data_IF_799135143281
#
_entry.id   IF_799135143281
#
_cell.length_a   1.000
_cell.length_b   1.000
_cell.length_c   1.000
_cell.angle_alpha   90.00
_cell.angle_beta   90.00
_cell.angle_gamma   90.00
#
_symmetry.space_group_name_H-M   'P 1'
#
loop_
_entity.id
_entity.type
_entity.pdbx_description
1 polymer ?
#
# COMPACT_ATOMS: atom_id res chain seq x y z
N UNK A 1 -11.80 28.44 -5.04
CA UNK A 1 -11.14 27.29 -5.69
C UNK A 1 -11.87 26.05 -6.21
N UNK A 2 -12.38 26.41 -7.23
CA UNK A 2 -13.18 25.16 -7.93
C UNK A 2 -12.28 24.89 -8.78
N UNK A 3 -11.82 23.58 -8.31
CA UNK A 3 -11.27 23.07 -9.85
C UNK A 3 -11.94 22.29 -10.53
N UNK A 4 -12.45 22.87 -11.68
CA UNK A 4 -13.27 22.27 -12.21
C UNK A 4 -12.47 21.19 -13.07
N UNK A 5 -12.91 20.43 -13.39
CA UNK A 5 -12.05 18.84 -13.76
C UNK A 5 -12.78 18.93 -14.93
N UNK A 6 -12.53 19.75 -16.10
CA UNK A 6 -12.81 20.19 -17.08
C UNK A 6 -12.22 18.73 -18.01
N UNK A 7 -12.61 17.73 -19.04
CA UNK A 7 -11.95 16.57 -20.12
C UNK A 7 -10.41 17.32 -20.56
N UNK A 8 -10.74 18.48 -20.92
CA UNK A 8 -9.38 19.01 -21.64
C UNK A 8 -8.19 19.21 -20.56
N UNK A 9 -8.38 19.71 -19.28
CA UNK A 9 -7.10 19.50 -18.28
C UNK A 9 -6.64 17.88 -18.11
N UNK A 10 -7.38 17.03 -18.39
CA UNK A 10 -6.96 15.96 -18.18
C UNK A 10 -5.26 15.73 -19.38
N UNK A 11 -5.90 16.07 -20.71
CA UNK A 11 -5.15 15.93 -21.71
C UNK A 11 -4.36 17.12 -22.05
N UNK A 12 -4.65 18.15 -21.35
CA UNK A 12 -3.08 19.20 -21.09
C UNK A 12 -2.15 18.73 -20.41
N UNK A 13 -2.62 17.81 -19.04
CA UNK A 13 -1.38 17.36 -18.59
C UNK A 13 -0.53 15.63 -18.67
N UNK A 14 -1.54 15.48 -20.08
CA UNK A 14 -0.53 14.81 -20.80
C UNK A 14 0.73 16.08 -22.15
N UNK A 15 0.77 17.25 -22.18
CA UNK A 15 1.18 17.55 -22.74
C UNK A 15 2.50 18.81 -21.92
N UNK A 16 3.01 18.21 -20.68
CA UNK A 16 3.60 18.57 -19.57
C UNK A 16 4.85 17.65 -19.26
N UNK A 17 6.11 17.76 -19.92
CA UNK A 17 7.00 17.14 -19.64
C UNK A 17 7.50 16.82 -18.14
N UNK A 18 7.32 17.50 -17.57
CA UNK A 18 7.90 17.13 -16.27
C UNK A 18 7.05 15.98 -15.29
N UNK A 19 5.38 16.39 -15.69
CA UNK A 19 4.43 15.58 -15.25
C UNK A 19 4.49 13.99 -15.49
N UNK A 20 4.91 14.11 -17.20
CA UNK A 20 4.52 12.82 -18.04
C UNK A 20 5.99 12.16 -17.15
N UNK A 21 7.31 12.51 -16.89
CA UNK A 21 7.95 12.18 -16.24
C UNK A 21 8.20 11.35 -14.96
N UNK A 22 7.21 12.50 -13.77
CA UNK A 22 6.84 11.85 -12.70
C UNK A 22 5.64 10.89 -12.43
N UNK A 23 4.48 10.67 -13.94
CA UNK A 23 3.78 9.79 -14.16
C UNK A 23 4.35 8.22 -14.13
N UNK A 24 5.64 8.56 -15.51
CA UNK A 24 5.99 7.56 -15.78
C UNK A 24 6.76 6.54 -14.33
N UNK A 25 7.57 7.71 -13.75
CA UNK A 25 8.54 7.42 -12.26
C UNK A 25 7.41 6.37 -11.71
N UNK A 26 6.19 6.50 -10.66
CA UNK A 26 5.00 6.32 -10.82
C UNK A 26 4.44 4.45 -11.05
N UNK A 27 4.28 4.79 -12.53
CA UNK A 27 3.80 3.59 -13.33
C UNK A 27 5.22 2.81 -12.70
N UNK A 28 6.71 2.77 -12.97
CA UNK A 28 7.40 1.86 -12.96
C UNK A 28 7.07 1.38 -11.90
N UNK A 29 7.22 2.51 -10.42
CA UNK A 29 7.29 1.99 -9.10
C UNK A 29 6.31 0.76 -8.83
N UNK A 30 5.20 0.94 -9.17
CA UNK A 30 3.81 0.29 -9.38
C UNK A 30 4.26 -0.93 -9.82
N UNK A 31 4.92 -1.27 -11.06
CA UNK A 31 4.85 -2.60 -11.58
C UNK A 31 6.00 -3.21 -11.10
N UNK A 32 7.23 -2.32 -10.43
CA UNK A 32 7.82 -3.49 -9.46
C UNK A 32 7.21 -3.80 -8.07
N UNK A 33 6.22 -2.83 -7.51
CA UNK A 33 5.54 -3.55 -6.74
C UNK A 33 4.58 -4.79 -6.80
N UNK A 34 3.90 -4.66 -7.74
CA UNK A 34 2.69 -5.78 -8.85
C UNK A 34 4.03 -6.80 -9.43
N UNK A 35 4.98 -7.09 -9.43
CA UNK A 35 5.84 -7.75 -9.60
C UNK A 35 6.27 -8.62 -8.36
N UNK A 36 6.79 -7.87 -7.43
CA UNK A 36 6.89 -7.90 -5.96
C UNK A 36 5.66 -9.40 -5.45
N UNK A 37 4.69 -8.46 -5.64
CA UNK A 37 3.29 -9.39 -4.94
C UNK A 37 2.96 -10.76 -5.32
N UNK A 38 3.84 -11.21 -6.96
CA UNK A 38 3.74 -12.45 -6.96
C UNK A 38 4.65 -13.49 -6.96
N UNK A 39 6.05 -12.68 -5.98
CA UNK A 39 6.58 -13.55 -5.82
C UNK A 39 6.59 -14.07 -4.42
N UNK A 40 6.17 -15.59 -4.28
CA UNK A 40 5.72 -16.21 -2.96
C UNK A 40 7.51 -15.85 -2.08
N UNK A 41 6.78 -16.16 -0.69
CA UNK A 41 7.82 -16.04 0.28
C UNK A 41 8.80 -17.80 0.34
N UNK A 42 9.90 -17.35 0.57
CA UNK A 42 10.42 -18.72 0.45
C UNK A 42 10.35 -19.53 1.95
N UNK A 43 10.58 -20.82 1.35
CA UNK A 43 9.84 -21.59 2.97
C UNK A 43 8.43 -21.82 3.29
N UNK A 44 7.53 -21.24 2.02
CA UNK A 44 6.19 -21.68 2.70
C UNK A 44 5.35 -22.57 1.42
N UNK A 45 4.68 -23.50 2.41
CA UNK A 45 3.56 -24.23 1.58
C UNK A 45 2.31 -24.11 0.62
N UNK A 46 2.02 -22.87 0.23
CA UNK A 46 0.93 -22.52 -0.63
C UNK A 46 -0.09 -23.62 -0.44
N UNK A 47 -0.23 -24.89 -0.68
CA UNK A 47 -0.99 -25.79 -0.29
C UNK A 47 -1.92 -25.73 0.91
N UNK A 48 -1.20 -25.36 1.85
CA UNK A 48 -1.46 -25.29 3.43
C UNK A 48 -2.00 -24.39 3.76
N UNK A 49 -1.71 -23.09 3.29
CA UNK A 49 -2.06 -21.82 3.20
C UNK A 49 -3.52 -21.35 2.77
N UNK A 50 -3.91 -22.57 1.69
CA UNK A 50 -5.01 -21.94 0.70
C UNK A 50 -5.76 -23.09 1.47
N UNK A 51 -5.21 -24.33 2.00
CA UNK A 51 -6.31 -25.03 3.15
C UNK A 51 -6.21 -24.32 4.20
N UNK A 52 -5.69 -23.83 4.86
CA UNK A 52 -5.80 -23.07 6.20
C UNK A 52 -6.88 -21.87 5.59
N UNK A 53 -6.38 -20.92 4.61
CA UNK A 53 -7.99 -19.93 4.34
C UNK A 53 -9.25 -20.89 4.44
N UNK A 54 -9.01 -21.72 3.90
CA UNK A 54 -10.46 -22.51 3.22
C UNK A 54 -10.97 -23.18 4.39
N UNK A 55 -10.54 -23.60 5.31
CA UNK A 55 -11.20 -24.37 6.27
C UNK A 55 -11.06 -23.17 7.98
N UNK A 56 -10.88 -22.07 7.84
CA UNK A 56 -10.66 -21.37 8.48
C UNK A 56 -12.38 -20.14 8.46
N UNK A 57 -12.89 -20.75 7.52
CA UNK A 57 -13.96 -19.96 6.52
C UNK A 57 -13.36 -18.85 5.86
N UNK A 58 -13.77 -17.96 4.38
CA UNK A 58 -13.57 -16.72 4.63
C UNK A 58 -14.42 -15.78 5.04
N UNK A 59 -13.84 -15.92 6.70
CA UNK A 59 -14.29 -14.69 7.75
C UNK A 59 -14.00 -13.65 7.23
N UNK A 60 -14.83 -12.71 7.12
CA UNK A 60 -14.91 -11.53 6.22
C UNK A 60 -13.52 -10.65 6.37
N UNK A 61 -12.56 -10.54 7.98
CA UNK A 61 -11.72 -10.28 7.57
C UNK A 61 -10.77 -10.83 7.06
N UNK A 62 -10.54 -11.73 6.51
CA UNK A 62 -9.38 -11.86 5.82
C UNK A 62 -9.57 -12.05 4.39
N UNK A 63 -10.74 -11.79 4.19
CA UNK A 63 -11.03 -11.24 2.65
C UNK A 63 -10.39 -9.96 2.58
N UNK A 64 -11.09 -9.14 3.68
CA UNK A 64 -10.92 -7.37 3.66
C UNK A 64 -8.98 -7.35 3.59
N UNK A 65 -8.47 -8.60 4.69
CA UNK A 65 -6.77 -8.21 4.51
C UNK A 65 -6.12 -8.49 3.21
N UNK A 66 -6.84 -9.44 2.46
CA UNK A 66 -6.72 -9.96 1.39
C UNK A 66 -6.54 -8.49 0.15
N UNK A 67 -7.75 -7.94 0.24
CA UNK A 67 -7.81 -6.68 -0.54
C UNK A 67 -7.04 -5.66 0.02
N UNK A 68 -6.69 -5.10 0.94
CA UNK A 68 -5.59 -4.39 1.08
C UNK A 68 -4.28 -4.87 0.88
N UNK A 69 -3.82 -6.11 0.69
CA UNK A 69 -2.80 -6.77 0.29
C UNK A 69 -2.39 -7.10 -1.26
N UNK A 70 -3.64 -6.61 -2.00
CA UNK A 70 -3.73 -6.79 -3.32
C UNK A 70 -3.39 -8.43 -4.32
N UNK A 71 -3.85 -9.45 -2.68
CA UNK A 71 -4.21 -10.99 -3.23
C UNK A 71 -2.39 -11.49 -2.85
N UNK A 72 -2.16 -10.42 -1.93
CA UNK A 72 -0.86 -10.94 -1.63
C UNK A 72 -0.30 -11.87 -0.68
N UNK A 73 -1.99 -11.94 -0.05
CA UNK A 73 -1.90 -12.52 1.56
C UNK A 73 -2.26 -13.70 1.26
N UNK A 74 -3.00 -14.01 0.00
CA UNK A 74 -3.07 -15.88 -0.43
C UNK A 74 -2.12 -16.45 -0.67
N UNK A 75 -1.21 -15.60 -1.57
CA UNK A 75 -0.42 -16.18 -2.21
C UNK A 75 1.11 -16.30 -1.31
N UNK A 76 0.78 -15.60 0.19
CA UNK A 76 2.00 -15.25 1.05
C UNK A 76 3.08 -15.00 0.37
N UNK A 77 2.58 -13.53 -0.17
CA UNK A 77 4.25 -13.09 -1.13
C UNK A 77 5.41 -12.59 -0.15
N UNK A 78 6.50 -12.18 -0.53
CA UNK A 78 7.41 -11.08 -0.01
C UNK A 78 6.89 -9.86 0.90
N UNK A 79 6.06 -9.25 -0.32
CA UNK A 79 5.04 -8.47 -0.29
C UNK A 79 3.31 -8.45 0.57
N UNK A 80 3.13 -9.57 1.43
CA UNK A 80 1.43 -10.21 1.34
C UNK A 80 1.10 -9.47 2.64
N UNK A 81 1.93 -8.27 3.56
CA UNK A 81 0.77 -7.42 4.15
C UNK A 81 1.16 -5.83 3.12
N UNK A 82 1.35 -5.51 2.39
CA UNK A 82 1.98 -4.78 1.49
C UNK A 82 2.22 -3.27 2.70
N UNK A 83 2.05 -2.36 1.73
CA UNK A 83 1.56 -0.65 3.01
C UNK A 83 1.11 -1.06 4.20
N UNK A 84 0.24 -2.06 5.31
CA UNK A 84 -0.24 -1.80 6.16
C UNK A 84 0.82 -1.65 7.22
N UNK A 85 1.76 -2.76 7.71
CA UNK A 85 2.67 -2.27 7.85
C UNK A 85 3.37 -0.77 8.34
N UNK A 86 3.43 0.13 7.73
CA UNK A 86 3.65 1.60 7.67
C UNK A 86 2.51 2.26 7.97
N UNK A 87 1.57 1.84 7.55
CA UNK A 87 -0.44 2.96 8.18
C UNK A 87 -0.03 2.43 9.38
N UNK A 88 0.48 1.52 9.91
CA UNK A 88 0.40 1.00 11.30
C UNK A 88 1.47 1.87 12.21
N UNK A 89 2.59 1.26 11.48
CA UNK A 89 3.46 2.67 12.23
C UNK A 89 3.55 4.18 12.20
N UNK A 90 2.62 4.34 11.22
CA UNK A 90 2.44 6.04 11.16
C UNK A 90 1.16 6.30 12.25
N UNK A 91 0.26 5.29 12.68
CA UNK A 91 -0.98 5.70 13.36
C UNK A 91 0.12 5.72 14.87
N UNK A 92 1.03 4.90 15.42
CA UNK A 92 1.24 5.03 16.40
C UNK A 92 2.08 5.92 16.57
N UNK A 93 3.16 6.40 15.50
CA UNK A 93 4.41 7.37 15.82
C UNK A 93 3.28 8.99 16.20
N UNK A 94 1.51 9.36 15.43
CA UNK A 94 0.75 10.14 15.77
C UNK A 94 -0.01 9.73 17.20
N UNK A 95 -0.01 9.01 17.72
CA UNK A 95 -0.46 8.40 19.16
C UNK A 95 0.15 8.52 20.08
N UNK A 96 2.45 8.48 19.99
CA UNK A 96 2.82 8.63 20.65
C UNK A 96 3.40 10.21 20.27
N UNK A 97 3.29 10.93 19.25
CA UNK A 97 3.90 12.40 19.43
C UNK A 97 1.90 12.97 20.60
N UNK A 98 0.90 12.40 20.24
CA UNK A 98 0.60 13.36 21.38
C UNK A 98 0.27 12.77 22.98
N UNK A 99 0.87 11.72 23.29
CA UNK A 99 1.31 11.35 24.46
C UNK A 99 2.97 11.94 25.03
N UNK A 100 3.44 12.28 24.44
CA UNK A 100 5.13 11.85 24.70
C UNK A 100 5.59 14.18 24.27
N UNK A 101 5.57 14.81 25.18
CA UNK A 101 5.91 16.42 24.51
C UNK A 101 7.08 16.69 24.06
N UNK A 102 8.24 15.59 24.07
CA UNK A 102 9.33 15.81 23.51
C UNK A 102 9.25 15.46 22.18
N UNK A 103 8.57 14.67 21.68
CA UNK A 103 8.11 14.37 20.43
C UNK A 103 7.05 14.97 19.58
N UNK A 104 6.35 15.87 20.00
CA UNK A 104 5.75 16.63 20.10
C UNK A 104 6.94 18.41 19.23
N UNK A 105 7.62 18.31 20.27
CA UNK A 105 8.41 19.55 20.13
C UNK A 105 9.13 19.10 18.72
N UNK A 106 9.75 17.80 18.69
CA UNK A 106 10.65 17.46 17.14
C UNK A 106 9.53 17.57 16.69
N UNK A 107 8.06 17.21 16.14
CA UNK A 107 7.02 17.53 15.28
C UNK A 107 7.14 18.89 14.77
N UNK A 108 7.12 19.66 16.03
CA UNK A 108 7.28 21.08 14.84
C UNK A 108 8.62 21.99 15.13
N UNK A 109 9.94 21.66 15.31
CA UNK A 109 11.17 21.71 14.69
C UNK A 109 10.93 21.42 13.53
N UNK A 110 10.47 21.08 12.36
CA UNK A 110 10.38 20.96 11.12
C UNK A 110 9.79 21.89 10.18
#
# INVERSE_FOLDING_TARGET
MSVSANPQTLLQSWNVPDLQKRLKFVLYALLIFVLGTHIPAPGIDLSRVTAFFQAAGASGIFNIIDVFSGGALKQFSILALGIMPYINASIMMQLMVAIDPKLKEMQQEG
#
